data_IF_781755201100
#
_entry.id   IF_781755201100
#
_cell.length_a   1.000
_cell.length_b   1.000
_cell.length_c   1.000
_cell.angle_alpha   90.00
_cell.angle_beta   90.00
_cell.angle_gamma   90.00
#
_symmetry.space_group_name_H-M   'P 1'
#
loop_
_entity.id
_entity.type
_entity.pdbx_description
1 polymer ?
#
# COMPACT_ATOMS: atom_id res chain seq x y z
N UNK A 1 1.29 -6.38 25.36
CA UNK A 1 1.11 -6.00 27.25
C UNK A 1 -0.40 -5.65 28.19
N UNK A 2 -0.91 -5.18 27.53
CA UNK A 2 -2.60 -4.79 28.20
C UNK A 2 -2.79 -6.25 28.23
N UNK A 3 -3.17 -6.92 27.52
CA UNK A 3 -3.38 -8.51 28.06
C UNK A 3 -3.29 -9.28 28.95
N UNK A 4 -1.47 -9.29 28.45
CA UNK A 4 -0.69 -10.29 30.06
C UNK A 4 -0.90 -9.29 31.04
N UNK A 5 -1.72 -8.28 31.43
CA UNK A 5 -1.87 -7.68 32.38
C UNK A 5 -3.63 -8.18 32.76
N UNK A 6 -4.45 -9.12 32.30
CA UNK A 6 -5.54 -9.31 32.94
C UNK A 6 -6.79 -7.93 32.00
N UNK A 7 -6.44 -6.79 31.87
CA UNK A 7 -6.87 -5.73 31.14
C UNK A 7 -7.99 -5.58 30.18
N UNK A 8 -8.54 -6.77 29.55
CA UNK A 8 -8.97 -6.84 28.52
C UNK A 8 -9.98 -7.25 28.80
N UNK A 9 -10.86 -7.27 28.45
CA UNK A 9 -12.93 -7.83 28.50
C UNK A 9 -12.69 -9.08 27.40
N UNK A 10 -13.16 -10.45 27.52
CA UNK A 10 -13.46 -11.30 26.33
C UNK A 10 -14.56 -10.89 26.17
N UNK A 11 -14.45 -10.68 24.93
CA UNK A 11 -15.80 -9.98 24.06
C UNK A 11 -16.78 -11.64 23.36
N UNK A 12 -15.97 -12.66 23.17
CA UNK A 12 -16.69 -13.94 23.77
C UNK A 12 -18.10 -14.47 24.15
N UNK A 13 -17.70 -13.67 25.44
CA UNK A 13 -18.99 -13.28 26.46
C UNK A 13 -20.01 -12.93 25.89
N UNK A 14 -19.67 -11.65 25.49
CA UNK A 14 -21.21 -10.81 24.73
C UNK A 14 -21.34 -11.28 23.59
N UNK A 15 -20.84 -12.11 23.08
CA UNK A 15 -21.04 -12.34 21.59
C UNK A 15 -21.45 -13.84 21.36
N UNK A 16 -22.97 -13.83 21.20
CA UNK A 16 -23.41 -15.76 20.13
C UNK A 16 -22.66 -15.90 19.59
N UNK A 17 -22.66 -16.83 19.34
CA UNK A 17 -22.27 -18.24 18.08
C UNK A 17 -22.99 -17.10 16.99
N UNK A 18 -24.29 -17.11 16.82
CA UNK A 18 -25.24 -16.61 15.77
C UNK A 18 -24.60 -15.41 15.51
N UNK A 19 -24.14 -14.51 15.71
CA UNK A 19 -23.75 -13.14 16.24
C UNK A 19 -22.24 -12.83 15.40
N UNK A 20 -21.71 -13.63 15.93
CA UNK A 20 -20.24 -13.78 15.46
C UNK A 20 -20.03 -14.81 13.88
N UNK A 21 -21.38 -15.82 13.14
CA UNK A 21 -20.98 -16.08 12.34
C UNK A 21 -22.05 -15.05 11.05
N UNK A 22 -22.30 -14.20 11.76
CA UNK A 22 -22.47 -12.72 10.39
C UNK A 22 -21.59 -11.68 9.87
N UNK A 23 -20.55 -11.97 11.06
CA UNK A 23 -19.13 -11.20 9.82
C UNK A 23 -18.38 -12.18 9.94
N UNK A 24 -17.57 -11.73 8.96
CA UNK A 24 -16.09 -12.20 8.29
C UNK A 24 -15.58 -13.26 9.22
N UNK A 25 -15.64 -14.31 8.96
CA UNK A 25 -14.55 -15.06 9.98
C UNK A 25 -12.80 -14.69 9.99
N UNK A 26 -12.21 -14.42 9.15
CA UNK A 26 -10.87 -14.24 9.03
C UNK A 26 -10.97 -12.89 9.99
N UNK A 27 -11.70 -11.74 9.92
CA UNK A 27 -11.76 -10.52 10.26
C UNK A 27 -11.98 -10.64 12.68
N UNK A 28 -12.99 -11.44 12.37
CA UNK A 28 -12.99 -11.93 13.91
C UNK A 28 -11.86 -12.71 14.33
N UNK A 29 -11.02 -13.50 13.86
CA UNK A 29 -9.87 -13.84 14.25
C UNK A 29 -8.38 -13.40 14.31
N UNK A 30 -8.55 -12.25 13.94
CA UNK A 30 -7.61 -11.00 13.76
C UNK A 30 -7.51 -10.47 15.86
N UNK A 31 -8.87 -10.32 16.28
CA UNK A 31 -8.97 -9.92 17.69
C UNK A 31 -9.14 -11.25 18.49
N UNK A 32 -8.51 -12.22 18.34
CA UNK A 32 -8.07 -13.16 19.02
C UNK A 32 -6.56 -13.09 19.05
N UNK A 33 -6.59 -13.82 20.59
CA UNK A 33 -4.85 -13.73 21.35
C UNK A 33 -4.26 -14.79 21.40
N UNK A 34 -3.09 -14.82 21.53
CA UNK A 34 -2.75 -16.08 21.95
C UNK A 34 -2.81 -16.69 23.08
N UNK A 35 -2.92 -16.55 23.93
CA UNK A 35 -3.55 -16.00 25.58
C UNK A 35 -5.01 -16.57 25.70
N UNK A 36 -5.68 -16.56 24.68
CA UNK A 36 -6.70 -16.99 24.57
C UNK A 36 -8.39 -16.20 24.62
N UNK A 37 -9.36 -16.33 24.10
CA UNK A 37 -10.10 -15.22 24.24
C UNK A 37 -10.62 -14.49 22.89
N UNK A 38 -11.69 -13.48 22.99
CA UNK A 38 -11.74 -12.88 21.42
C UNK A 38 -11.61 -11.34 22.44
N UNK A 39 -10.50 -10.38 22.21
CA UNK A 39 -10.38 -9.90 22.90
C UNK A 39 -10.32 -7.91 21.78
N UNK A 40 -10.31 -8.42 20.94
CA UNK A 40 -10.75 -6.84 19.91
C UNK A 40 -11.61 -6.95 19.06
N UNK A 41 -12.56 -6.32 18.93
CA UNK A 41 -13.81 -6.50 17.83
C UNK A 41 -13.39 -5.66 16.58
N UNK A 42 -13.26 -6.08 15.15
CA UNK A 42 -12.75 -5.32 13.98
C UNK A 42 -14.54 -4.58 13.79
N UNK A 43 -14.23 -3.44 14.50
CA UNK A 43 -15.35 -2.37 13.69
C UNK A 43 -15.48 -2.23 12.43
N UNK A 44 -13.84 -1.86 12.14
CA UNK A 44 -13.70 -1.61 10.28
C UNK A 44 -12.20 -2.33 9.63
N UNK A 45 -12.46 -2.49 8.52
CA UNK A 45 -11.08 -2.50 8.02
C UNK A 45 -11.04 -1.89 6.88
N UNK A 46 -9.54 -1.37 6.79
CA UNK A 46 -9.18 -0.39 5.69
C UNK A 46 -8.55 -1.22 5.08
N UNK A 47 -8.34 -0.75 3.23
CA UNK A 47 -7.43 -1.60 2.34
C UNK A 47 -7.46 -0.38 1.54
N UNK A 48 -6.04 -0.80 0.84
CA UNK A 48 -5.42 0.22 -0.21
C UNK A 48 -6.23 -0.25 -2.07
N UNK A 49 -6.38 0.99 -2.07
CA UNK A 49 -6.84 0.92 -3.67
C UNK A 49 -5.67 2.07 -4.91
N UNK A 50 -5.96 1.15 -6.16
CA UNK A 50 -5.14 1.98 -6.62
C UNK A 50 -6.23 3.03 -7.34
N UNK A 51 -6.12 4.45 -7.21
CA UNK A 51 -7.14 5.10 -7.71
C UNK A 51 -6.46 6.47 -9.19
N UNK A 52 -6.75 6.30 -10.10
CA UNK A 52 -6.60 6.77 -11.56
C UNK A 52 -7.30 7.94 -11.87
N UNK A 53 -6.92 9.51 -12.21
CA UNK A 53 -7.32 10.19 -12.83
C UNK A 53 -7.53 9.71 -14.25
N UNK A 54 -8.71 9.08 -14.54
CA UNK A 54 -9.71 8.74 -15.95
C UNK A 54 -9.28 9.64 -16.84
N UNK A 55 -9.44 11.12 -16.77
CA UNK A 55 -9.12 11.71 -17.70
C UNK A 55 -7.86 12.12 -18.56
N UNK A 56 -6.70 12.17 -17.54
CA UNK A 56 -4.91 11.92 -17.79
C UNK A 56 -4.95 10.65 -18.30
N UNK A 57 -5.14 9.73 -17.42
CA UNK A 57 -5.08 8.07 -18.32
C UNK A 57 -5.41 8.27 -19.76
N UNK A 58 -6.91 8.58 -20.09
CA UNK A 58 -6.94 8.70 -21.14
C UNK A 58 -6.25 9.40 -21.89
N UNK A 59 -6.17 10.79 -21.85
CA UNK A 59 -5.26 11.27 -22.69
C UNK A 59 -3.85 11.17 -22.71
N UNK A 60 -2.90 10.34 -21.85
CA UNK A 60 -2.38 9.94 -21.76
C UNK A 60 -1.64 8.32 -22.70
N UNK A 61 -2.32 7.36 -22.14
CA UNK A 61 -2.76 5.74 -23.06
C UNK A 61 -2.84 6.29 -24.72
N UNK A 62 -4.19 7.62 -25.06
CA UNK A 62 -3.91 8.02 -26.31
C UNK A 62 -2.94 8.19 -26.91
N UNK A 63 -2.10 9.15 -26.12
CA UNK A 63 -1.09 9.41 -26.87
C UNK A 63 0.27 8.66 -27.02
N UNK A 64 0.54 8.00 -26.39
CA UNK A 64 1.50 7.01 -25.58
C UNK A 64 1.73 5.44 -26.06
N UNK A 65 0.20 4.56 -25.92
CA UNK A 65 -0.29 3.53 -25.98
C UNK A 65 -0.21 3.12 -25.00
N UNK A 66 0.07 3.46 -23.66
CA UNK A 66 0.20 3.08 -22.50
C UNK A 66 -1.11 2.22 -22.11
N UNK A 67 -1.40 0.81 -20.81
CA UNK A 67 -1.77 -0.02 -20.87
C UNK A 67 -2.18 0.02 -20.00
N UNK A 68 -3.39 -0.54 -19.48
CA UNK A 68 -4.45 -0.32 -18.14
C UNK A 68 -3.25 -1.74 -17.55
N UNK A 69 -2.95 -2.79 -18.40
CA UNK A 69 -2.41 -3.88 -17.54
C UNK A 69 -0.89 -3.95 -17.16
N UNK A 70 0.07 -2.84 -17.94
CA UNK A 70 0.72 -2.15 -16.97
C UNK A 70 0.74 -1.84 -15.72
N UNK A 71 -0.54 -1.17 -15.33
CA UNK A 71 -0.85 -0.87 -13.82
C UNK A 71 -0.49 -2.42 -13.06
N UNK A 72 -0.52 -3.55 -12.98
CA UNK A 72 -0.79 -4.34 -12.54
C UNK A 72 0.60 -4.28 -11.73
N UNK A 73 1.46 -3.92 -12.25
CA UNK A 73 2.86 -4.49 -11.43
C UNK A 73 3.74 -3.37 -11.26
N UNK A 74 4.54 -3.51 -9.93
CA UNK A 74 5.24 -2.23 -9.36
C UNK A 74 6.39 -1.58 -10.99
N UNK A 75 7.10 -2.48 -11.11
CA UNK A 75 7.85 -2.58 -12.60
C UNK A 75 6.90 -1.40 -13.44
N UNK A 76 5.84 -1.74 -13.64
CA UNK A 76 5.06 -1.60 -14.95
C UNK A 76 4.61 -0.15 -14.35
N UNK A 77 4.35 0.36 -13.31
CA UNK A 77 4.11 1.39 -12.95
C UNK A 77 5.20 2.41 -12.82
N UNK A 78 6.22 2.09 -12.44
CA UNK A 78 7.63 2.98 -12.59
C UNK A 78 8.23 3.06 -13.78
N UNK A 79 7.75 2.17 -15.36
CA UNK A 79 7.89 2.41 -16.06
C UNK A 79 7.24 3.44 -16.86
N UNK A 80 5.91 3.14 -16.62
CA UNK A 80 4.08 4.09 -17.27
C UNK A 80 4.76 5.47 -16.14
N UNK A 81 5.53 5.88 -15.18
CA UNK A 81 5.86 7.09 -14.88
C UNK A 81 6.99 7.84 -15.53
N UNK A 82 7.62 6.93 -15.55
CA UNK A 82 8.83 7.50 -16.56
C UNK A 82 8.33 8.21 -17.86
N UNK A 83 7.62 7.27 -18.49
CA UNK A 83 7.02 7.90 -19.71
C UNK A 83 5.39 9.15 -19.56
N UNK A 84 5.29 9.13 -18.40
CA UNK A 84 4.15 10.22 -18.45
C UNK A 84 4.86 11.39 -17.80
N UNK A 85 5.67 11.27 -17.34
CA UNK A 85 6.97 12.38 -16.84
C UNK A 85 7.97 13.21 -17.94
N UNK A 86 8.15 11.91 -19.06
CA UNK A 86 8.55 12.94 -20.62
C UNK A 86 7.59 13.09 -21.37
N UNK A 87 6.24 12.68 -21.55
CA UNK A 87 5.09 12.98 -22.42
C UNK A 87 5.00 14.50 -21.80
N UNK A 88 4.51 14.66 -20.28
CA UNK A 88 4.13 16.11 -19.77
C UNK A 88 5.45 17.00 -19.92
N UNK A 89 6.62 17.03 -19.71
CA UNK A 89 7.32 17.52 -20.02
C UNK A 89 7.62 18.14 -21.52
N UNK A 90 7.27 16.84 -22.17
CA UNK A 90 7.40 17.20 -24.10
C UNK A 90 6.24 18.67 -24.23
N UNK A 91 5.19 18.54 -23.48
CA UNK A 91 4.26 19.62 -23.70
C UNK A 91 4.41 20.77 -23.24
N UNK A 92 5.90 21.15 -22.58
CA UNK A 92 5.98 22.53 -21.74
C UNK A 92 7.68 22.79 -22.89
N UNK A 93 7.95 23.27 -24.15
CA UNK A 93 9.33 22.40 -24.69
C UNK A 93 10.21 23.67 -24.45
N UNK A 94 9.65 25.27 -23.98
CA UNK A 94 10.43 25.66 -23.10
C UNK A 94 10.93 25.87 -21.99
N UNK A 95 10.57 24.77 -20.69
CA UNK A 95 10.66 24.65 -19.52
C UNK A 95 11.61 23.07 -19.72
N UNK A 96 12.41 23.02 -19.53
CA UNK A 96 13.32 21.90 -19.55
C UNK A 96 13.06 20.94 -17.79
N UNK A 97 12.83 19.62 -17.67
CA UNK A 97 12.72 18.82 -16.33
C UNK A 97 11.44 19.69 -15.84
N UNK A 98 10.54 19.88 -16.07
CA UNK A 98 9.03 20.31 -15.35
C UNK A 98 7.67 19.12 -15.56
N UNK A 99 8.00 17.81 -15.84
CA UNK A 99 7.32 16.44 -16.38
C UNK A 99 6.59 16.35 -14.92
N UNK A 100 5.23 16.23 -15.15
CA UNK A 100 4.48 16.22 -13.93
C UNK A 100 4.51 14.58 -13.17
N UNK A 101 4.61 14.41 -12.01
CA UNK A 101 4.96 13.06 -11.07
C UNK A 101 3.33 12.32 -11.72
N UNK A 102 3.49 10.86 -11.56
CA UNK A 102 2.57 9.95 -12.37
C UNK A 102 1.67 9.11 -10.78
N UNK A 103 2.61 9.07 -10.36
CA UNK A 103 2.20 8.61 -8.81
C UNK A 103 2.38 8.65 -7.26
N UNK A 104 1.75 8.52 -6.48
CA UNK A 104 2.59 8.73 -5.45
C UNK A 104 1.66 7.70 -4.04
N UNK A 105 2.03 7.74 -3.12
CA UNK A 105 1.56 7.12 -1.87
C UNK A 105 1.29 7.23 -0.67
N UNK A 106 0.90 7.06 -0.01
CA UNK A 106 0.41 7.50 1.19
C UNK A 106 1.52 6.59 2.41
N UNK A 107 0.88 5.39 2.75
CA UNK A 107 1.29 4.41 3.95
C UNK A 107 3.13 4.08 3.25
N UNK A 108 4.26 4.47 3.22
CA UNK A 108 5.37 4.03 2.79
C UNK A 108 5.52 2.84 3.31
N UNK A 109 5.52 2.44 5.04
CA UNK A 109 5.04 1.17 5.40
C UNK A 109 4.50 0.23 4.86
N UNK A 110 3.50 0.40 4.89
CA UNK A 110 2.58 -0.53 3.65
C UNK A 110 3.23 -1.09 2.97
N UNK A 111 4.04 -0.08 2.22
CA UNK A 111 4.17 -0.73 0.88
C UNK A 111 5.22 -1.61 1.23
N UNK A 112 6.01 -1.78 1.77
CA UNK A 112 7.38 -2.43 2.83
C UNK A 112 6.88 -3.69 2.99
N UNK A 113 5.75 -3.84 4.04
CA UNK A 113 5.28 -4.83 4.80
C UNK A 113 4.36 -5.85 3.22
N UNK A 114 3.46 -4.76 3.04
CA UNK A 114 2.30 -5.62 1.69
C UNK A 114 3.53 -6.13 0.33
N UNK A 115 4.52 -5.39 0.44
CA UNK A 115 5.07 -5.47 -0.90
C UNK A 115 6.54 -7.04 -0.59
N UNK A 116 6.55 -7.06 0.58
CA UNK A 116 7.76 -7.99 1.31
C UNK A 116 7.13 -9.41 0.83
N UNK A 117 5.25 -8.96 1.67
CA UNK A 117 4.95 -10.30 1.73
C UNK A 117 4.48 -10.63 0.31
N UNK A 118 3.90 -10.02 -0.95
CA UNK A 118 3.86 -10.34 -2.06
C UNK A 118 5.10 -11.12 -2.46
N UNK A 119 6.13 -10.73 -2.27
CA UNK A 119 7.44 -11.11 -2.78
C UNK A 119 8.05 -12.99 -2.08
N UNK A 120 6.99 -13.04 -1.14
CA UNK A 120 7.35 -14.46 0.31
C UNK A 120 8.11 -13.98 0.93
N UNK A 121 7.97 -13.16 1.45
CA UNK A 121 8.84 -12.51 2.62
C UNK A 121 7.94 -11.93 3.40
N UNK A 122 7.89 -12.88 4.49
CA UNK A 122 7.57 -11.89 6.28
C UNK A 122 8.75 -11.42 7.22
N UNK A 123 8.39 -10.15 6.63
CA UNK A 123 9.23 -9.37 7.55
C UNK A 123 9.74 -9.38 9.05
N UNK A 124 8.45 -9.88 9.72
CA UNK A 124 7.93 -10.12 11.33
C UNK A 124 7.68 -11.44 11.21
N UNK A 125 8.48 -12.60 12.32
CA UNK A 125 7.81 -13.32 12.88
C UNK A 125 8.07 -13.54 14.11
N UNK A 126 7.11 -14.27 14.73
CA UNK A 126 6.64 -14.36 15.85
C UNK A 126 7.29 -15.87 16.74
N UNK A 127 7.46 -15.97 17.52
CA UNK A 127 8.10 -17.53 17.97
C UNK A 127 8.39 -17.56 19.27
N UNK A 128 7.33 -18.04 20.07
CA UNK A 128 7.69 -18.17 21.75
C UNK A 128 7.64 -16.62 22.44
N UNK A 129 6.89 -15.74 21.73
CA UNK A 129 6.61 -14.53 21.92
C UNK A 129 7.86 -13.55 21.85
N UNK A 130 8.45 -13.81 20.87
CA UNK A 130 10.13 -13.06 20.39
C UNK A 130 9.31 -13.11 19.51
N UNK A 131 10.36 -11.58 18.97
CA UNK A 131 9.68 -11.01 17.43
C UNK A 131 11.12 -11.05 16.71
N UNK A 132 10.64 -11.71 15.84
CA UNK A 132 12.51 -11.95 15.01
C UNK A 132 11.89 -10.56 13.42
N UNK A 133 13.31 -10.08 12.91
CA UNK A 133 12.59 -9.03 12.06
C UNK A 133 13.79 -10.13 10.64
N UNK A 134 13.28 -10.18 9.97
CA UNK A 134 13.99 -10.63 8.51
C UNK A 134 13.84 -10.26 7.24
N UNK A 135 15.10 -9.56 7.01
CA UNK A 135 15.43 -8.41 5.81
C UNK A 135 16.30 -9.37 4.95
N UNK A 136 15.45 -10.05 3.98
CA UNK A 136 15.82 -10.23 2.46
C UNK A 136 16.18 -8.80 1.77
N UNK A 137 16.92 -8.94 1.54
CA UNK A 137 18.07 -7.97 0.71
C UNK A 137 17.79 -7.00 -0.80
N UNK A 138 17.66 -8.88 -1.92
CA UNK A 138 17.22 -9.14 -3.17
C UNK A 138 15.64 -8.56 -2.79
N UNK A 139 15.43 -8.83 -1.92
CA UNK A 139 13.33 -8.13 -1.73
C UNK A 139 13.47 -6.96 -1.48
N UNK A 140 14.65 -6.30 -0.24
CA UNK A 140 14.43 -5.10 -0.06
C UNK A 140 14.99 -4.21 -1.16
N UNK A 141 15.76 -4.51 -2.05
CA UNK A 141 16.58 -3.86 -3.46
C UNK A 141 15.36 -3.51 -4.61
N UNK A 142 14.75 -4.77 -4.53
CA UNK A 142 13.92 -4.61 -5.17
C UNK A 142 12.41 -3.55 -5.21
N UNK A 143 12.14 -3.67 -4.01
CA UNK A 143 10.74 -3.02 -3.87
C UNK A 143 11.07 -1.03 -3.82
N UNK A 144 12.89 -1.17 -3.35
CA UNK A 144 13.65 0.47 -3.27
C UNK A 144 14.04 0.63 -4.59
N UNK A 145 14.12 -0.14 -5.62
CA UNK A 145 14.48 0.61 -7.05
C UNK A 145 13.03 0.83 -7.50
N UNK A 146 11.94 -0.35 -7.61
CA UNK A 146 10.44 0.32 -7.69
C UNK A 146 9.83 1.45 -7.04
N UNK A 147 10.17 2.01 -5.93
CA UNK A 147 9.45 3.26 -5.47
C UNK A 147 10.53 4.44 -5.51
N UNK A 148 11.82 4.22 -4.53
CA UNK A 148 12.60 5.18 -4.27
C UNK A 148 13.37 6.18 -5.46
N UNK A 149 13.77 5.22 -6.31
CA UNK A 149 14.48 5.15 -7.53
C UNK A 149 13.47 6.16 -8.25
N UNK A 150 12.26 5.88 -8.85
CA UNK A 150 11.17 6.97 -9.33
C UNK A 150 10.95 8.04 -8.61
N UNK A 151 10.60 8.24 -7.18
CA UNK A 151 10.48 9.09 -6.71
C UNK A 151 11.99 10.30 -6.64
N UNK A 152 12.80 9.70 -6.49
CA UNK A 152 14.20 10.78 -6.65
C UNK A 152 13.97 11.19 -7.88
N UNK A 153 13.96 10.86 -9.09
CA UNK A 153 13.59 11.24 -10.10
C UNK A 153 12.51 11.87 -10.83
N UNK A 154 11.64 12.04 -9.74
CA UNK A 154 10.67 13.13 -9.66
C UNK A 154 9.60 12.50 -10.65
N UNK A 155 9.30 11.28 -10.44
CA UNK A 155 8.34 10.22 -11.92
C UNK A 155 7.15 10.04 -10.21
N UNK A 156 7.73 10.04 -9.39
CA UNK A 156 6.46 9.98 -8.31
C UNK A 156 6.63 11.13 -7.06
N UNK A 157 5.83 11.57 -6.80
CA UNK A 157 5.51 12.47 -5.61
C UNK A 157 4.77 12.57 -4.48
N UNK A 158 5.03 13.58 -3.59
CA UNK A 158 4.32 13.35 -2.29
C UNK A 158 4.17 15.15 -1.64
N UNK A 159 3.04 16.00 -2.42
CA UNK A 159 2.99 17.54 -1.82
C UNK A 159 1.79 17.48 -1.21
N UNK A 160 0.92 16.59 -0.83
CA UNK A 160 -0.01 17.02 0.27
C UNK A 160 0.01 16.05 1.48
N UNK A 161 -1.05 15.96 2.24
CA UNK A 161 -0.68 15.66 2.98
C UNK A 161 -1.11 13.74 2.98
N UNK A 162 -2.25 13.78 2.24
CA UNK A 162 -2.97 12.47 1.28
C UNK A 162 -2.53 12.54 -0.21
N UNK A 163 -2.57 11.87 -0.88
CA UNK A 163 -2.02 11.18 -1.92
C UNK A 163 -3.71 11.31 -3.34
N UNK A 164 -4.30 10.96 -2.22
CA UNK A 164 -6.04 11.58 -3.03
C UNK A 164 -6.32 13.22 -3.11
N UNK A 165 -5.47 13.21 -2.10
CA UNK A 165 -5.51 15.60 -2.14
C UNK A 165 -4.48 15.79 -3.31
N UNK A 166 -3.44 14.72 -3.78
CA UNK A 166 -2.61 15.74 -4.72
C UNK A 166 -3.03 14.97 -6.12
N UNK A 167 -4.39 13.78 -6.04
CA UNK A 167 -5.35 13.77 -7.09
C UNK A 167 -5.89 14.37 -7.63
N UNK A 168 -6.59 15.19 -7.25
CA UNK A 168 -7.89 16.08 -6.75
C UNK A 168 -6.97 17.28 -7.40
N UNK A 169 -6.13 18.04 -7.19
CA UNK A 169 -5.71 19.17 -7.29
C UNK A 169 -4.54 19.02 -8.61
N UNK A 170 -4.49 17.84 -9.17
CA UNK A 170 -3.47 17.67 -10.62
C UNK A 170 -2.76 18.01 -10.54
#
# INVERSE_FOLDING_TARGET
EIDRLGMLADLGEYLTTEEQQTYIAAYLDEGRFDTGGFKIFPVAKSTELLSVNKTEWDAFSAATGASEADLATWEGIASLAERYYDWTDARTPDLSGDGKAFFGRDAFANYILIGSMQLGVELFSVEDGRITLQVDHDVMRRLWDNYYVPYVKGYYASYGKFRSDDLRTG
#
